data_IF_315271611993
#
_entry.id   IF_315271611993
#
_cell.length_a   1.000
_cell.length_b   1.000
_cell.length_c   1.000
_cell.angle_alpha   90.00
_cell.angle_beta   90.00
_cell.angle_gamma   90.00
#
_symmetry.space_group_name_H-M   'P 1'
#
loop_
_entity.id
_entity.type
_entity.pdbx_description
1 polymer ?
#
# COMPACT_ATOMS: atom_id res chain seq x y z
N UNK A 1 7.90 9.91 9.07
CA UNK A 1 7.68 9.35 7.94
C UNK A 1 7.41 8.03 8.15
N UNK A 2 6.01 7.40 7.24
CA UNK A 2 5.15 6.31 7.39
C UNK A 2 6.24 5.08 6.69
N UNK A 3 6.37 3.76 7.41
CA UNK A 3 7.06 3.32 6.50
C UNK A 3 6.13 1.68 6.50
N UNK A 4 6.23 1.99 4.82
CA UNK A 4 4.81 1.19 3.96
C UNK A 4 5.99 -0.65 3.17
N UNK A 5 5.57 -1.37 3.93
CA UNK A 5 6.11 -2.45 3.52
C UNK A 5 5.00 -2.96 1.70
N UNK A 6 5.83 -2.91 1.24
CA UNK A 6 5.52 -3.29 -0.51
C UNK A 6 5.46 -4.49 -0.89
N UNK A 7 4.08 -4.21 -0.82
CA UNK A 7 3.32 -5.92 -1.40
C UNK A 7 3.86 -7.02 0.40
N UNK A 8 3.74 -6.58 1.43
CA UNK A 8 3.36 -7.03 2.27
C UNK A 8 5.38 -7.66 2.36
N UNK A 9 6.29 -7.54 1.66
CA UNK A 9 7.87 -7.58 1.84
C UNK A 9 8.41 -7.03 2.90
N UNK A 10 9.22 -7.83 3.57
CA UNK A 10 10.04 -7.94 4.53
C UNK A 10 11.73 -7.61 4.61
N UNK A 11 11.96 -8.30 4.11
CA UNK A 11 13.75 -8.25 3.80
C UNK A 11 14.18 -8.86 2.35
N UNK A 12 12.98 -7.94 1.80
CA UNK A 12 13.54 -7.82 -0.46
C UNK A 12 12.27 -8.71 -0.51
N UNK A 13 11.71 -8.96 -1.85
CA UNK A 13 10.65 -9.47 -2.57
C UNK A 13 10.75 -10.96 -1.85
N UNK A 14 9.69 -11.36 -1.53
CA UNK A 14 9.07 -12.71 -1.04
C UNK A 14 8.11 -13.43 -2.00
N UNK A 15 8.20 -14.51 -2.51
CA UNK A 15 7.41 -15.38 -3.38
C UNK A 15 6.18 -15.41 -2.95
N UNK A 16 5.70 -14.96 -1.30
CA UNK A 16 4.38 -15.03 -0.95
C UNK A 16 4.05 -13.32 -0.77
N UNK A 17 4.70 -12.61 -1.63
CA UNK A 17 4.33 -11.02 -1.63
C UNK A 17 2.28 -11.25 -1.82
N UNK A 18 1.37 -10.08 -1.63
CA UNK A 18 0.56 -10.21 -1.39
C UNK A 18 -0.35 -11.14 -1.13
N UNK A 19 0.30 -12.32 -0.56
CA UNK A 19 -0.48 -13.24 0.50
C UNK A 19 -1.33 -12.76 1.75
N UNK A 20 -2.59 -12.51 1.69
CA UNK A 20 -3.57 -12.46 3.07
C UNK A 20 -2.80 -12.67 4.23
N UNK A 21 -2.49 -13.99 4.34
CA UNK A 21 -2.00 -14.67 5.62
C UNK A 21 -0.73 -14.33 5.75
N UNK A 22 0.50 -13.82 4.85
CA UNK A 22 1.68 -13.59 5.54
C UNK A 22 1.58 -12.43 5.54
N UNK A 23 0.52 -11.43 4.72
CA UNK A 23 0.46 -10.04 5.53
C UNK A 23 -0.11 -9.73 7.02
N UNK A 24 -1.00 -11.02 7.56
CA UNK A 24 -1.31 -10.70 8.80
C UNK A 24 -0.24 -11.14 9.57
N UNK A 25 0.19 -12.42 9.06
CA UNK A 25 1.19 -12.70 10.45
C UNK A 25 2.55 -11.56 10.61
N UNK A 26 3.04 -11.02 9.53
CA UNK A 26 3.97 -9.69 9.11
C UNK A 26 3.40 -8.36 10.32
N UNK A 27 2.17 -8.51 9.58
CA UNK A 27 1.37 -7.19 10.46
C UNK A 27 0.84 -7.03 11.90
N UNK A 28 1.10 -8.29 12.61
CA UNK A 28 1.32 -8.82 13.83
C UNK A 28 2.59 -8.29 14.50
N UNK A 29 3.82 -9.04 13.77
CA UNK A 29 4.74 -8.76 14.37
C UNK A 29 5.37 -7.38 14.30
N UNK A 30 4.88 -6.79 13.38
CA UNK A 30 5.33 -4.87 12.91
C UNK A 30 4.19 -4.40 13.02
N UNK A 31 3.73 -4.03 14.07
CA UNK A 31 2.58 -3.04 14.38
C UNK A 31 2.72 -1.73 14.30
N UNK A 32 4.40 -1.34 13.90
CA UNK A 32 4.43 0.13 13.53
C UNK A 32 4.27 0.48 11.69
N UNK A 33 4.30 -0.42 11.49
CA UNK A 33 4.63 -0.76 9.37
C UNK A 33 3.52 -0.87 9.13
N UNK A 34 2.91 0.28 8.06
CA UNK A 34 2.07 0.18 6.51
C UNK A 34 2.00 -0.86 5.88
N UNK A 35 1.23 -1.58 5.20
CA UNK A 35 1.49 -2.31 3.97
C UNK A 35 0.49 -2.19 2.76
N UNK A 36 1.42 -2.27 1.38
CA UNK A 36 0.72 -2.34 0.16
C UNK A 36 0.50 -3.07 -0.56
N UNK A 37 -0.64 -3.63 -0.80
CA UNK A 37 -1.23 -4.30 -1.78
C UNK A 37 -1.86 -4.21 -3.15
N UNK A 38 -1.32 -5.39 -3.78
CA UNK A 38 -2.08 -5.22 -4.90
C UNK A 38 -3.56 -5.45 -4.73
N UNK A 39 -4.73 -5.06 -5.70
CA UNK A 39 -5.86 -5.80 -5.50
C UNK A 39 -6.07 -5.82 -6.99
N UNK A 40 -7.44 -6.45 -7.70
CA UNK A 40 -8.16 -6.98 -8.26
C UNK A 40 -9.32 -7.12 -8.30
N UNK A 41 -10.10 -6.78 -9.27
CA UNK A 41 -11.60 -7.18 -8.89
C UNK A 41 -11.71 -7.92 -10.25
N UNK A 42 -12.33 -9.17 -10.00
CA UNK A 42 -12.75 -9.77 -11.04
C UNK A 42 -13.63 -10.52 -11.03
N UNK A 43 -14.32 -10.24 -12.15
CA UNK A 43 -16.10 -10.64 -12.17
C UNK A 43 -16.77 -10.08 -10.81
N UNK A 44 -16.40 -9.13 -10.04
CA UNK A 44 -17.56 -9.07 -9.04
C UNK A 44 -16.78 -9.53 -7.18
N UNK A 45 -15.51 -10.25 -7.55
CA UNK A 45 -14.77 -10.74 -6.70
C UNK A 45 -13.63 -10.27 -6.49
N UNK A 46 -12.99 -9.72 -5.65
CA UNK A 46 -11.55 -9.21 -5.23
C UNK A 46 -10.55 -10.32 -5.23
N UNK A 47 -9.50 -10.17 -5.57
CA UNK A 47 -8.50 -11.00 -5.58
C UNK A 47 -7.11 -10.22 -5.29
N UNK A 48 -5.73 -10.82 -4.65
CA UNK A 48 -4.83 -9.59 -4.39
C UNK A 48 -3.19 -10.29 -5.72
N UNK A 49 -2.57 -9.51 -5.91
CA UNK A 49 -1.31 -10.10 -6.57
C UNK A 49 -0.93 -9.00 -7.53
N UNK A 50 0.46 -9.30 -7.86
CA UNK A 50 1.30 -8.64 -8.24
C UNK A 50 1.11 -8.09 -10.20
N UNK A 51 1.00 -9.74 -10.74
CA UNK A 51 1.08 -9.67 -12.15
C UNK A 51 -0.09 -9.87 -12.63
N UNK A 52 -0.99 -10.35 -11.70
CA UNK A 52 -2.53 -10.81 -12.10
C UNK A 52 -3.09 -11.24 -10.64
N UNK A 53 -4.33 -12.04 -10.58
CA UNK A 53 -5.44 -11.90 -9.75
C UNK A 53 -4.87 -13.36 -9.09
N UNK A 54 -3.67 -13.23 -8.06
CA UNK A 54 -3.40 -14.77 -7.24
C UNK A 54 -4.27 -14.92 -6.31
N UNK A 55 -4.27 -14.86 -5.06
CA UNK A 55 -5.27 -14.89 -4.06
C UNK A 55 -6.23 -14.71 -3.88
N UNK A 56 -7.48 -15.16 -3.59
CA UNK A 56 -8.36 -14.57 -2.95
C UNK A 56 -8.13 -13.79 -1.66
N UNK A 57 -9.34 -12.52 -1.59
CA UNK A 57 -8.92 -11.44 -0.84
C UNK A 57 -9.91 -12.09 0.57
N UNK A 58 -9.03 -11.90 1.51
CA UNK A 58 -9.50 -12.27 3.29
C UNK A 58 -9.69 -10.98 3.52
N UNK A 59 -11.11 -11.35 4.56
CA UNK A 59 -11.50 -9.58 4.89
C UNK A 59 -10.75 -9.67 6.21
N UNK A 60 -10.70 -10.72 6.84
CA UNK A 60 -9.59 -10.54 7.80
C UNK A 60 -8.48 -9.86 7.83
N UNK A 61 -7.81 -9.36 6.76
CA UNK A 61 -7.13 -8.57 6.26
C UNK A 61 -7.63 -6.82 6.82
N UNK A 62 -8.66 -6.80 6.44
CA UNK A 62 -9.35 -5.48 7.50
C UNK A 62 -9.23 -4.67 8.88
N UNK A 63 -9.05 -6.23 9.73
CA UNK A 63 -8.55 -6.07 10.69
C UNK A 63 -7.53 -4.82 10.93
N UNK A 64 -6.79 -4.55 9.78
CA UNK A 64 -5.31 -4.14 9.78
C UNK A 64 -5.86 -2.66 9.23
N UNK A 65 -7.25 -2.26 8.92
CA UNK A 65 -7.70 -1.55 7.36
C UNK A 65 -6.83 -0.07 7.66
N UNK A 66 -6.80 0.59 8.80
CA UNK A 66 -5.92 1.95 8.66
C UNK A 66 -4.38 1.51 8.43
N UNK A 67 -3.77 0.48 8.75
CA UNK A 67 -2.26 0.51 8.10
C UNK A 67 -2.38 -0.39 6.05
N UNK A 68 -3.78 -0.39 5.81
CA UNK A 68 -3.86 -0.86 4.76
C UNK A 68 -3.72 0.20 3.63
N UNK A 69 -2.51 -0.18 2.34
CA UNK A 69 -2.41 0.88 1.09
C UNK A 69 -3.07 -0.19 -0.19
N UNK A 70 -3.78 -0.12 -0.91
CA UNK A 70 -4.29 -0.69 -1.76
C UNK A 70 -4.04 -0.25 -3.47
N UNK A 71 -2.85 -0.43 -3.72
CA UNK A 71 -2.97 -0.87 -5.60
C UNK A 71 -4.25 -1.31 -6.48
N UNK A 72 -5.32 -0.36 -6.73
CA UNK A 72 -5.45 -0.74 -7.41
C UNK A 72 -5.24 -0.98 -8.99
N UNK A 73 -5.24 -2.61 -9.27
CA UNK A 73 -4.25 -3.10 -10.48
C UNK A 73 -5.39 -3.20 -12.28
N UNK A 74 -6.35 -2.92 -11.86
CA UNK A 74 -7.31 -2.65 -12.47
C UNK A 74 -8.57 -1.57 -12.72
N UNK A 75 -9.27 -1.30 -13.20
CA UNK A 75 -10.31 -0.36 -13.55
C UNK A 75 -11.34 -0.47 -12.70
N UNK A 76 -12.09 -1.95 -12.90
CA UNK A 76 -12.83 -2.59 -12.00
C UNK A 76 -12.80 -3.00 -10.62
N UNK A 77 -11.33 -3.25 -10.18
CA UNK A 77 -11.15 -2.81 -8.68
C UNK A 77 -11.48 -1.26 -8.45
N UNK A 78 -11.26 -0.33 -8.75
CA UNK A 78 -11.12 0.84 -8.33
C UNK A 78 -12.77 1.42 -8.97
N UNK A 79 -13.35 0.75 -9.81
CA UNK A 79 -15.12 0.96 -9.89
C UNK A 79 -15.56 0.32 -8.68
N UNK A 80 -15.15 -0.66 -8.15
CA UNK A 80 -16.25 -1.41 -7.38
C UNK A 80 -15.88 -1.02 -6.46
N UNK A 81 -14.84 -0.39 -5.47
CA UNK A 81 -14.45 0.49 -4.64
C UNK A 81 -14.86 1.37 -4.19
N UNK A 82 -15.11 1.99 -5.63
CA UNK A 82 -15.97 3.54 -5.75
C UNK A 82 -17.05 3.46 -5.54
N UNK A 83 -18.01 2.22 -5.33
CA UNK A 83 -19.17 1.97 -5.88
C UNK A 83 -19.83 1.13 -4.56
N UNK A 84 -18.66 0.69 -3.56
CA UNK A 84 -19.66 0.67 -2.53
C UNK A 84 -19.66 1.52 -1.38
N UNK A 85 -20.88 0.88 -0.85
CA UNK A 85 -22.07 1.59 0.02
C UNK A 85 -21.79 1.40 1.52
N UNK A 86 -21.30 -0.41 1.71
CA UNK A 86 -20.71 -0.71 3.26
C UNK A 86 -19.90 0.58 3.91
N UNK A 87 -19.87 0.53 5.01
CA UNK A 87 -18.15 1.08 6.33
C UNK A 87 -17.06 0.43 5.99
N UNK A 88 -16.98 -1.09 4.96
CA UNK A 88 -15.62 -1.72 5.30
C UNK A 88 -14.43 -1.45 4.64
N UNK A 89 -14.28 -0.47 3.51
CA UNK A 89 -13.00 0.44 3.17
C UNK A 89 -12.66 1.33 4.04
N UNK A 90 -13.81 1.65 4.58
CA UNK A 90 -13.62 3.24 5.27
C UNK A 90 -12.13 3.48 6.04
N UNK A 91 -11.33 2.72 6.73
CA UNK A 91 -9.70 3.35 6.96
C UNK A 91 -8.71 2.70 6.02
N UNK A 92 -9.27 1.77 4.88
CA UNK A 92 -8.04 1.79 4.30
C UNK A 92 -7.64 3.01 2.84
N UNK A 93 -6.62 2.93 2.27
CA UNK A 93 -6.36 3.87 1.23
C UNK A 93 -5.86 3.66 0.15
N UNK A 94 -6.51 3.95 -1.06
CA UNK A 94 -6.72 3.43 -2.22
C UNK A 94 -5.98 4.33 -3.32
N UNK A 95 -4.81 4.12 -4.50
CA UNK A 95 -4.54 4.32 -5.51
C UNK A 95 -4.65 3.50 -6.39
N UNK A 96 -4.53 4.43 -7.64
CA UNK A 96 -4.75 3.34 -9.30
C UNK A 96 -3.23 4.29 -9.94
N UNK A 97 -2.21 3.43 -10.52
CA UNK A 97 -1.50 4.02 -11.17
C UNK A 97 -0.80 3.37 -11.86
N UNK A 98 -0.55 3.40 -13.30
CA UNK A 98 0.69 2.48 -13.84
C UNK A 98 1.71 2.92 -14.44
N UNK A 99 2.20 3.73 -15.62
CA UNK A 99 3.30 4.59 -15.94
C UNK A 99 3.56 5.88 -15.17
N UNK A 100 2.50 6.18 -14.59
CA UNK A 100 2.34 8.05 -14.01
C UNK A 100 3.34 8.40 -13.23
N UNK A 101 3.94 9.22 -13.10
CA UNK A 101 4.67 9.72 -12.20
C UNK A 101 4.61 9.59 -10.51
N UNK A 102 3.56 10.15 -10.81
CA UNK A 102 2.46 9.76 -9.30
C UNK A 102 1.09 9.98 -9.59
N UNK A 103 0.87 9.56 -8.53
CA UNK A 103 -0.75 9.42 -8.66
C UNK A 103 -1.22 10.33 -7.14
N UNK A 104 -2.51 10.61 -7.03
CA UNK A 104 -2.85 10.87 -5.93
C UNK A 104 -3.71 10.14 -4.69
N UNK A 105 -3.52 10.26 -3.97
CA UNK A 105 -4.29 9.30 -2.52
C UNK A 105 -5.03 10.49 -1.70
N UNK A 106 -6.05 10.02 -1.38
CA UNK A 106 -6.93 10.15 -0.11
C UNK A 106 -6.48 9.58 1.09
N UNK A 107 -6.29 10.47 2.04
CA UNK A 107 -6.15 9.90 3.47
C UNK A 107 -6.79 10.69 4.44
N UNK A 108 -7.67 9.77 5.71
CA UNK A 108 -8.71 10.07 6.60
C UNK A 108 -7.79 9.68 7.81
N UNK A 109 -7.71 11.07 8.98
CA UNK A 109 -7.15 11.02 9.88
C UNK A 109 -8.07 10.49 10.99
N UNK A 110 -7.75 10.07 12.08
CA UNK A 110 -8.29 9.69 13.22
C UNK A 110 -9.45 10.37 13.70
N UNK A 111 -9.70 12.04 13.38
CA UNK A 111 -10.45 12.99 13.69
C UNK A 111 -11.30 13.11 12.68
N UNK A 112 -11.43 12.25 11.23
CA UNK A 112 -12.64 12.30 10.40
C UNK A 112 -11.71 12.98 9.58
N UNK A 113 -10.39 14.12 9.02
CA UNK A 113 -10.58 15.25 8.10
C UNK A 113 -9.62 14.11 7.71
N UNK A 114 -10.31 14.79 6.03
CA UNK A 114 -9.92 14.11 4.98
C UNK A 114 -8.71 15.26 3.84
N UNK A 115 -7.28 14.55 3.74
CA UNK A 115 -6.32 15.34 3.33
C UNK A 115 -5.98 14.49 1.80
N UNK A 116 -5.40 14.89 1.35
CA UNK A 116 -4.81 14.34 -0.04
C UNK A 116 -3.21 14.60 0.45
N UNK A 117 -2.39 13.44 -0.34
CA UNK A 117 -1.29 13.11 -0.42
C UNK A 117 -1.05 12.52 -1.93
N UNK A 118 -0.05 12.15 -2.06
CA UNK A 118 0.77 11.54 -3.47
C UNK A 118 1.59 10.41 -3.08
N UNK A 119 1.19 9.46 -4.39
CA UNK A 119 2.56 8.43 -4.41
C UNK A 119 2.89 8.48 -5.58
N UNK A 120 4.27 8.48 -5.17
CA UNK A 120 5.41 8.86 -6.26
C UNK A 120 5.95 7.48 -7.30
N UNK A 121 5.91 7.15 -7.99
CA UNK A 121 6.64 6.04 -9.06
C UNK A 121 7.95 5.44 -8.83
N UNK A 122 8.43 4.59 -8.23
CA UNK A 122 10.00 4.47 -7.87
C UNK A 122 11.22 4.63 -8.96
N UNK A 123 12.04 5.66 -8.14
CA UNK A 123 13.11 6.28 -8.52
C UNK A 123 13.26 7.38 -9.28
N UNK A 124 11.85 8.11 -8.94
CA UNK A 124 11.92 9.44 -8.65
C UNK A 124 12.50 10.04 -7.64
N UNK A 125 13.22 10.79 -8.03
CA UNK A 125 14.14 11.91 -7.28
C UNK A 125 13.19 12.92 -6.95
N UNK A 126 12.37 13.00 -5.84
CA UNK A 126 11.22 14.09 -5.53
C UNK A 126 11.60 14.30 -4.19
N UNK A 127 12.17 15.85 -3.73
CA UNK A 127 11.80 16.55 -2.40
C UNK A 127 10.36 16.32 -2.65
N UNK A 128 9.19 15.50 -1.46
CA UNK A 128 8.05 15.00 -1.92
C UNK A 128 7.43 15.41 -0.53
N UNK A 129 6.44 15.75 -0.01
CA UNK A 129 5.49 15.80 1.14
C UNK A 129 4.67 14.32 0.94
N UNK A 130 4.88 13.50 -0.05
CA UNK A 130 4.33 12.25 -0.55
C UNK A 130 5.04 10.60 0.08
N UNK A 131 4.24 9.72 -0.87
CA UNK A 131 5.13 8.57 -0.56
C UNK A 131 5.73 8.31 -1.43
N UNK A 132 6.97 8.20 -1.07
CA UNK A 132 7.66 7.62 -2.11
C UNK A 132 8.10 6.25 -2.08
N UNK A 133 8.25 5.81 -3.50
CA UNK A 133 8.74 3.81 -3.37
C UNK A 133 10.05 3.90 -4.19
N UNK A 134 10.53 3.08 -3.15
CA UNK A 134 12.18 2.50 -2.93
C UNK A 134 12.64 1.35 -2.81
N UNK A 135 12.54 0.96 -4.13
CA UNK A 135 12.94 -0.18 -4.33
C UNK A 135 14.32 -0.98 -4.50
N UNK A 136 15.28 -0.13 -4.80
CA UNK A 136 16.81 -0.25 -4.95
C UNK A 136 17.46 0.95 -4.49
N UNK A 137 18.97 0.84 -4.97
CA UNK A 137 19.69 2.06 -4.60
C UNK A 137 19.81 2.05 -2.49
N UNK A 138 20.92 3.36 -2.42
CA UNK A 138 21.57 3.38 -1.25
C UNK A 138 20.14 3.65 -0.51
N UNK A 139 20.23 3.27 1.03
CA UNK A 139 19.37 4.01 1.63
C UNK A 139 19.90 5.62 2.35
N UNK A 140 19.52 6.85 1.49
CA UNK A 140 19.89 8.32 1.75
C UNK A 140 18.86 8.61 3.21
N UNK A 141 19.28 9.44 3.35
CA UNK A 141 19.12 10.49 4.92
C UNK A 141 17.32 10.94 4.18
N UNK A 142 16.32 11.07 5.13
CA UNK A 142 14.91 11.38 5.17
C UNK A 142 15.12 12.70 4.84
N UNK A 143 14.79 12.84 3.48
CA UNK A 143 14.05 14.11 3.04
C UNK A 143 12.44 14.47 3.76
N UNK A 144 11.97 15.31 3.73
CA UNK A 144 10.88 15.39 3.96
C UNK A 144 9.33 14.92 3.76
N UNK A 145 9.44 13.64 3.46
CA UNK A 145 8.82 12.46 3.15
C UNK A 145 7.73 11.92 4.41
N UNK A 146 6.68 12.04 3.60
CA UNK A 146 5.25 11.79 4.76
C UNK A 146 5.72 10.04 4.50
N UNK A 147 5.42 9.31 3.67
CA UNK A 147 6.13 8.13 3.52
C UNK A 147 6.67 7.49 2.65
N UNK A 148 7.73 6.23 3.11
CA UNK A 148 8.61 5.27 2.19
C UNK A 148 7.51 3.65 1.84
N UNK A 149 7.23 3.83 0.79
CA UNK A 149 7.38 1.76 0.55
C UNK A 149 8.33 1.44 -0.05
N UNK A 150 8.52 0.04 0.15
CA UNK A 150 9.97 -0.85 0.40
C UNK A 150 9.78 -2.19 -0.11
N UNK A 151 10.61 -2.43 -0.46
CA UNK A 151 10.80 -4.24 -0.30
C UNK A 151 11.69 -4.79 1.23
N UNK A 152 12.15 -3.97 1.68
CA UNK A 152 13.01 -4.47 2.52
C UNK A 152 12.80 -2.92 4.07
N UNK A 153 11.41 -3.06 4.17
CA UNK A 153 10.97 -1.80 5.37
C UNK A 153 11.59 -1.78 6.89
N UNK A 154 12.32 -3.08 7.31
CA UNK A 154 12.72 -3.18 8.42
C UNK A 154 14.24 -2.65 8.50
N UNK A 155 15.10 -2.47 7.23
CA UNK A 155 16.39 -1.41 7.00
C UNK A 155 15.84 0.08 7.52
N UNK A 156 14.69 0.17 6.93
CA UNK A 156 14.22 1.86 6.96
C UNK A 156 13.67 1.75 8.48
N UNK A 157 13.76 1.15 10.06
CA UNK A 157 13.02 1.20 10.76
C UNK A 157 14.16 2.01 11.27
N UNK A 158 15.77 1.94 11.45
CA UNK A 158 16.66 2.48 11.72
C UNK A 158 17.39 3.76 11.31
N UNK A 159 16.85 4.19 10.35
CA UNK A 159 17.64 5.61 9.69
C UNK A 159 17.00 6.87 9.95
#
# INVERSE_FOLDING_TARGET
MIIISHRGNINGVDIYENNPYKILEKAALLPDFHFEVDIWNHNGKYFLGHNGPLFDFDEKLLSIAPRLWFHCKNLDALRSIAKEKSKKWRWCKFFFHNQDYCAPVLIKNPENNIYFTYWVYPNLDCKSDGVIVHLDGPLHKKYNWMGVCTDNPVQWRNL
#
